data_IF_660890496477
#
_entry.id   IF_660890496477
#
_cell.length_a   1.000
_cell.length_b   1.000
_cell.length_c   1.000
_cell.angle_alpha   90.00
_cell.angle_beta   90.00
_cell.angle_gamma   90.00
#
_symmetry.space_group_name_H-M   'P 1'
#
loop_
_entity.id
_entity.type
_entity.pdbx_description
1 polymer ?
#
# COMPACT_ATOMS: atom_id res chain seq x y z
N UNK A 1 -1.59 33.89 -4.56
CA UNK A 1 -1.62 32.69 -3.63
C UNK A 1 -1.01 32.37 -2.87
N UNK A 2 -0.89 32.52 -1.76
CA UNK A 2 0.55 32.27 -1.07
C UNK A 2 0.92 31.08 -1.05
N UNK A 3 2.72 30.67 -1.09
CA UNK A 3 3.34 29.49 -1.07
C UNK A 3 3.58 29.26 -0.14
N UNK A 4 3.17 27.95 0.68
CA UNK A 4 3.62 27.15 2.19
C UNK A 4 4.58 26.01 1.66
N UNK A 5 6.08 26.36 2.28
CA UNK A 5 6.97 25.20 2.35
C UNK A 5 6.75 24.52 3.07
N UNK A 6 6.47 22.91 3.46
CA UNK A 6 6.87 22.51 4.50
C UNK A 6 7.82 21.22 4.19
N UNK A 7 8.72 20.81 5.32
CA UNK A 7 9.39 20.10 5.10
C UNK A 7 9.73 18.64 6.55
N UNK A 8 9.64 17.30 5.89
CA UNK A 8 10.39 16.60 6.24
C UNK A 8 10.46 15.37 6.00
N UNK A 9 10.54 13.69 6.61
CA UNK A 9 10.87 12.68 5.98
C UNK A 9 9.48 11.78 5.79
N UNK A 10 9.92 11.66 4.00
CA UNK A 10 8.74 10.80 3.67
C UNK A 10 8.22 9.67 4.38
N UNK A 11 7.05 9.50 4.37
CA UNK A 11 6.07 7.88 5.28
C UNK A 11 5.10 8.06 4.47
N UNK A 12 4.61 6.52 4.69
CA UNK A 12 3.41 6.09 3.72
C UNK A 12 2.45 7.29 3.94
N UNK A 13 1.56 7.69 3.04
CA UNK A 13 0.52 8.77 2.58
C UNK A 13 -0.73 7.50 4.33
N UNK A 14 -1.25 8.92 5.16
CA UNK A 14 -2.64 8.36 6.05
C UNK A 14 -3.81 8.67 4.61
N UNK A 15 -4.60 7.22 5.08
CA UNK A 15 -5.72 7.35 3.87
C UNK A 15 -7.04 7.44 5.16
N UNK A 16 -7.81 7.53 4.47
CA UNK A 16 -9.49 7.41 5.31
C UNK A 16 -10.56 6.93 3.96
N UNK A 17 -11.26 6.03 4.84
CA UNK A 17 -12.34 5.36 3.65
C UNK A 17 -13.12 6.94 4.06
N UNK A 18 -13.71 7.24 2.38
CA UNK A 18 -14.22 8.25 2.60
C UNK A 18 -14.73 8.27 0.97
N UNK A 19 -15.75 8.87 0.34
CA UNK A 19 -15.67 8.93 -1.02
C UNK A 19 -15.89 10.45 -1.46
N UNK A 20 -14.63 10.93 -2.44
CA UNK A 20 -13.72 9.88 -2.91
C UNK A 20 -12.69 9.88 -1.52
N UNK A 21 -11.79 9.08 -1.23
CA UNK A 21 -10.65 8.60 -0.35
C UNK A 21 -9.57 9.58 -0.01
N UNK A 22 -10.08 9.89 1.08
CA UNK A 22 -8.73 10.94 2.12
C UNK A 22 -7.38 10.43 2.07
N UNK A 23 -6.55 11.50 1.55
CA UNK A 23 -5.49 11.10 1.39
C UNK A 23 -4.63 12.16 2.72
N UNK A 24 -3.96 11.85 3.54
CA UNK A 24 -2.80 12.71 4.36
C UNK A 24 -1.37 12.77 4.10
N UNK A 25 -0.39 13.20 3.22
CA UNK A 25 0.68 13.26 3.74
C UNK A 25 1.61 13.94 5.30
N UNK A 26 2.13 13.04 5.80
CA UNK A 26 2.88 13.71 6.99
C UNK A 26 4.40 13.79 7.14
N UNK A 27 4.83 15.41 6.98
CA UNK A 27 6.24 15.89 7.17
C UNK A 27 6.63 16.08 8.13
N UNK A 28 7.08 15.66 9.48
CA UNK A 28 7.71 15.65 10.51
C UNK A 28 6.16 15.72 11.37
N UNK A 29 5.96 17.26 11.91
CA UNK A 29 4.58 17.49 12.69
C UNK A 29 3.83 18.10 11.86
N UNK A 30 4.37 18.31 10.93
CA UNK A 30 3.07 19.11 9.46
C UNK A 30 2.11 17.75 8.99
N UNK A 31 1.32 18.21 9.17
CA UNK A 31 0.12 17.11 7.97
C UNK A 31 -0.35 18.39 6.66
N UNK A 32 -0.27 17.74 5.35
CA UNK A 32 -0.88 17.82 4.30
C UNK A 32 -2.46 17.32 3.71
N UNK A 33 -3.38 17.82 3.74
CA UNK A 33 -4.54 17.37 3.12
C UNK A 33 -4.10 17.20 1.64
N UNK A 34 -3.94 15.88 1.14
CA UNK A 34 -3.37 16.11 0.01
C UNK A 34 -4.76 15.67 -1.32
N UNK A 35 -5.92 15.09 -0.81
CA UNK A 35 -6.79 15.25 -1.38
C UNK A 35 -7.68 16.64 -2.11
N UNK A 36 -7.31 17.59 -1.22
CA UNK A 36 -7.70 19.18 -1.45
C UNK A 36 -6.90 19.76 -2.54
N UNK A 37 -5.66 18.99 -2.66
CA UNK A 37 -4.49 19.53 -3.22
C UNK A 37 -4.88 18.89 -4.91
N UNK A 38 -5.70 17.94 -4.90
CA UNK A 38 -6.06 17.67 -6.63
C UNK A 38 -6.59 18.53 -7.28
N UNK A 39 -5.90 19.25 -8.23
CA UNK A 39 -6.18 20.11 -9.24
C UNK A 39 -5.19 21.23 -8.94
N UNK A 40 -4.56 21.49 -7.74
CA UNK A 40 -3.18 22.30 -7.62
C UNK A 40 -2.06 22.29 -7.99
N UNK A 41 -0.92 23.10 -8.04
CA UNK A 41 0.16 22.81 -8.37
C UNK A 41 1.05 22.70 -7.28
N UNK A 42 1.95 21.71 -7.17
CA UNK A 42 2.39 20.85 -6.13
C UNK A 42 4.24 20.52 -6.74
N UNK A 43 5.07 20.85 -6.01
CA UNK A 43 6.42 20.72 -5.85
C UNK A 43 7.23 19.85 -4.90
N UNK A 44 8.25 18.85 -5.26
CA UNK A 44 8.42 17.76 -3.95
C UNK A 44 9.72 18.02 -4.56
N UNK A 45 10.63 18.18 -3.70
CA UNK A 45 12.10 18.46 -3.98
C UNK A 45 13.06 17.52 -2.47
N UNK A 46 13.35 16.18 -3.20
CA UNK A 46 14.73 15.48 -2.24
C UNK A 46 15.89 16.20 -2.30
N UNK A 47 15.74 16.43 -0.88
CA UNK A 47 17.23 17.81 -0.31
C UNK A 47 18.63 16.66 -0.49
N UNK A 48 18.65 15.18 -0.75
CA UNK A 48 19.67 14.17 -0.58
C UNK A 48 19.88 13.47 0.75
N UNK A 49 19.05 13.56 1.57
CA UNK A 49 19.26 13.28 2.89
C UNK A 49 18.03 12.37 3.30
N UNK A 50 18.28 11.02 3.67
CA UNK A 50 17.78 9.62 3.78
C UNK A 50 17.74 9.24 5.07
N UNK A 51 16.80 9.51 6.02
CA UNK A 51 16.78 8.99 7.40
C UNK A 51 15.81 7.49 7.53
N UNK A 52 16.48 6.40 8.30
CA UNK A 52 16.37 5.48 8.52
C UNK A 52 14.80 5.20 9.13
N UNK A 53 13.72 4.54 8.80
CA UNK A 53 12.74 4.81 9.15
C UNK A 53 12.23 4.15 10.79
N UNK A 54 13.52 3.14 10.74
CA UNK A 54 13.31 2.45 11.96
C UNK A 54 14.85 2.72 12.98
N UNK A 55 15.51 3.59 12.59
CA UNK A 55 16.57 4.28 14.04
C UNK A 55 16.96 4.77 13.66
N UNK A 56 16.45 5.58 12.79
CA UNK A 56 16.37 7.57 12.29
C UNK A 56 17.99 7.72 11.95
N UNK A 57 18.76 6.86 11.33
CA UNK A 57 20.28 6.80 11.28
C UNK A 57 20.26 7.66 9.54
N UNK A 58 21.05 8.53 9.59
CA UNK A 58 21.32 9.14 7.88
C UNK A 58 22.17 7.62 7.54
N UNK A 59 21.80 7.60 6.25
CA UNK A 59 21.89 6.22 5.13
C UNK A 59 22.46 6.72 3.56
N UNK A 60 23.06 6.01 3.37
CA UNK A 60 23.52 6.30 1.45
C UNK A 60 22.26 5.66 1.24
N UNK A 61 21.59 4.87 0.96
CA UNK A 61 20.68 3.77 0.56
C UNK A 61 19.41 3.86 1.18
N UNK A 62 18.29 3.51 0.81
CA UNK A 62 16.97 2.95 1.07
C UNK A 62 16.90 1.35 0.78
N UNK A 63 16.88 0.29 1.32
CA UNK A 63 16.34 -0.57 1.68
C UNK A 63 14.80 -0.90 2.17
N UNK A 64 14.10 -1.95 1.15
CA UNK A 64 12.82 -2.37 1.79
C UNK A 64 11.56 -1.36 2.27
N UNK A 65 11.89 -0.03 1.25
CA UNK A 65 10.93 1.16 1.66
C UNK A 65 11.26 1.55 3.08
N UNK A 66 13.07 2.52 3.30
CA UNK A 66 13.24 3.48 4.31
C UNK A 66 14.14 2.70 4.85
N UNK A 67 14.53 1.31 5.06
CA UNK A 67 15.42 1.06 6.04
C UNK A 67 17.35 1.51 5.72
N UNK A 68 17.95 1.71 6.61
CA UNK A 68 19.27 1.65 6.58
C UNK A 68 20.00 -0.27 6.37
N UNK A 69 20.71 -0.45 5.71
CA UNK A 69 21.10 -1.85 5.50
C UNK A 69 21.19 -2.81 6.73
N UNK A 70 21.62 -2.62 8.19
CA UNK A 70 21.16 -2.84 9.13
C UNK A 70 20.22 -3.46 9.89
N UNK A 71 19.42 -2.26 9.80
CA UNK A 71 17.95 -2.47 9.86
C UNK A 71 17.35 -3.01 9.09
N UNK A 72 17.14 -3.02 7.95
CA UNK A 72 16.71 -4.11 6.67
C UNK A 72 17.16 -5.76 6.92
N UNK A 73 17.96 -6.03 7.44
CA UNK A 73 18.65 -7.29 8.05
C UNK A 73 18.03 -7.86 9.11
N UNK A 74 17.95 -6.87 9.99
CA UNK A 74 17.68 -7.34 11.53
C UNK A 74 15.82 -6.87 11.76
N UNK A 75 15.81 -6.00 11.66
CA UNK A 75 14.11 -5.89 12.08
C UNK A 75 12.97 -6.40 11.76
N UNK A 76 12.03 -6.81 12.67
CA UNK A 76 10.86 -7.36 12.73
C UNK A 76 10.11 -7.09 11.57
N UNK A 77 10.16 -5.63 10.96
CA UNK A 77 9.09 -4.94 9.86
C UNK A 77 9.78 -4.70 8.85
N UNK A 78 11.08 -5.57 8.57
CA UNK A 78 12.09 -6.22 7.27
C UNK A 78 11.98 -8.06 7.37
N UNK A 79 11.44 -8.58 8.28
CA UNK A 79 11.63 -10.04 8.24
C UNK A 79 10.73 -10.95 6.70
N UNK A 80 11.39 -11.67 6.09
CA UNK A 80 10.88 -12.44 5.19
C UNK A 80 9.35 -12.56 4.90
N UNK A 81 9.05 -12.89 5.87
CA UNK A 81 7.31 -13.03 6.02
C UNK A 81 6.55 -11.88 5.83
N UNK A 82 7.26 -11.00 6.09
CA UNK A 82 6.53 -9.42 5.84
C UNK A 82 6.14 -9.81 4.07
N UNK A 83 6.74 -10.28 2.93
CA UNK A 83 6.46 -10.47 1.36
C UNK A 83 5.77 -11.50 1.47
N UNK A 84 6.15 -12.57 2.61
CA UNK A 84 5.99 -14.11 2.09
C UNK A 84 5.05 -14.73 3.45
N UNK A 85 3.88 -14.24 3.91
CA UNK A 85 2.76 -14.66 5.18
C UNK A 85 3.10 -16.11 5.45
N UNK A 86 3.52 -16.93 4.66
CA UNK A 86 3.37 -18.71 4.44
C UNK A 86 5.10 -18.71 5.49
N UNK A 87 5.88 -17.73 5.21
CA UNK A 87 7.21 -18.24 6.34
C UNK A 87 6.92 -17.45 7.69
N UNK A 88 6.02 -17.32 7.96
CA UNK A 88 5.41 -16.88 9.72
C UNK A 88 5.75 -17.90 10.64
N UNK A 89 6.62 -17.70 11.47
CA UNK A 89 6.84 -18.52 12.46
C UNK A 89 6.10 -17.99 14.27
N UNK A 90 5.72 -16.86 13.89
CA UNK A 90 5.13 -15.98 14.96
C UNK A 90 4.33 -17.07 16.30
N UNK A 91 3.19 -18.42 15.85
CA UNK A 91 2.50 -18.60 16.25
C UNK A 91 3.31 -19.60 16.78
N UNK A 92 4.93 -19.93 16.46
CA UNK A 92 5.39 -20.81 17.23
C UNK A 92 6.33 -20.30 18.29
N UNK A 93 5.79 -18.92 18.68
CA UNK A 93 7.21 -18.26 19.41
C UNK A 93 8.36 -17.63 18.85
N UNK A 94 8.88 -17.60 17.59
CA UNK A 94 9.97 -17.24 16.90
C UNK A 94 9.89 -16.34 15.73
N UNK A 95 10.96 -15.59 15.63
CA UNK A 95 11.28 -14.42 14.57
C UNK A 95 12.30 -13.12 15.31
N UNK A 96 12.31 -12.61 14.80
CA UNK A 96 13.45 -11.82 14.71
C UNK A 96 13.25 -10.94 15.73
N UNK A 97 11.79 -10.49 16.30
CA UNK A 97 11.91 -9.99 17.69
C UNK A 97 10.27 -10.45 18.20
N UNK A 98 10.54 -11.64 18.86
CA UNK A 98 9.40 -12.35 19.05
C UNK A 98 8.31 -11.50 20.16
N UNK A 99 8.41 -10.67 20.86
CA UNK A 99 7.64 -9.98 21.29
C UNK A 99 6.62 -8.99 20.29
N UNK A 100 7.38 -8.23 19.07
CA UNK A 100 6.95 -7.77 18.15
C UNK A 100 6.03 -8.88 16.99
N UNK A 101 6.80 -9.63 17.02
CA UNK A 101 6.09 -10.77 15.64
C UNK A 101 4.13 -11.21 16.35
N UNK A 102 4.68 -11.74 18.04
CA UNK A 102 3.43 -11.90 18.78
C UNK A 102 2.23 -10.84 18.49
N UNK A 103 2.74 -9.49 19.08
CA UNK A 103 1.74 -8.39 18.53
C UNK A 103 1.72 -7.61 17.26
N UNK A 104 1.73 -8.57 16.46
CA UNK A 104 1.91 -8.13 14.77
C UNK A 104 1.35 -8.88 13.71
N UNK A 105 1.80 -10.12 14.13
CA UNK A 105 1.73 -11.44 13.16
C UNK A 105 0.56 -12.58 13.89
N UNK A 106 0.94 -12.76 15.34
CA UNK A 106 0.14 -13.70 15.72
C UNK A 106 -1.29 -13.14 16.37
N UNK A 107 -1.97 -12.55 15.11
CA UNK A 107 -3.36 -11.83 15.78
C UNK A 107 -4.05 -11.95 14.34
N UNK A 108 -5.50 -11.58 14.17
CA UNK A 108 -6.03 -12.15 12.86
C UNK A 108 -5.59 -11.39 12.07
N UNK A 109 -5.33 -11.99 10.86
CA UNK A 109 -5.47 -11.57 9.87
C UNK A 109 -6.45 -11.95 8.97
N UNK A 110 -6.69 -10.89 7.53
CA UNK A 110 -7.53 -11.35 7.25
C UNK A 110 -6.64 -11.53 5.12
N UNK A 111 -7.32 -12.55 4.95
CA UNK A 111 -7.15 -12.94 3.36
C UNK A 111 -8.26 -12.04 2.40
N UNK A 112 -8.04 -11.68 1.31
CA UNK A 112 -8.82 -11.15 0.97
C UNK A 112 -8.91 -11.01 -0.53
N UNK A 113 -9.91 -10.61 -1.48
CA UNK A 113 -9.59 -11.00 -2.68
C UNK A 113 -10.08 -9.20 -3.62
N UNK A 114 -9.13 -8.75 -4.66
CA UNK A 114 -9.50 -7.40 -4.37
C UNK A 114 -9.08 -7.83 -6.10
N UNK A 115 -10.00 -6.27 -6.63
CA UNK A 115 -10.06 -5.54 -8.09
C UNK A 115 -9.49 -4.60 -8.16
N UNK A 116 -8.92 -4.75 -9.14
CA UNK A 116 -8.32 -3.45 -9.87
C UNK A 116 -7.76 -3.23 -11.12
N UNK A 117 -6.89 -3.33 -11.86
CA UNK A 117 -6.79 -3.87 -13.48
C UNK A 117 -6.82 -5.11 -13.29
N UNK A 118 -7.35 -5.96 -12.49
CA UNK A 118 -7.43 -7.86 -12.32
C UNK A 118 -7.74 -8.10 -11.29
N UNK A 119 -7.70 -9.36 -10.64
CA UNK A 119 -8.11 -9.95 -9.82
C UNK A 119 -6.84 -10.42 -9.14
N UNK A 120 -6.74 -9.97 -7.63
CA UNK A 120 -5.59 -10.16 -6.72
C UNK A 120 -6.38 -10.85 -5.32
N UNK A 121 -5.81 -12.02 -5.04
CA UNK A 121 -5.82 -12.16 -3.71
C UNK A 121 -4.22 -11.70 -2.55
N UNK A 122 -4.78 -11.06 -1.29
CA UNK A 122 -3.80 -10.96 -0.68
C UNK A 122 -3.80 -11.14 0.99
N UNK A 123 -3.19 -11.09 1.69
CA UNK A 123 -2.80 -10.78 3.15
C UNK A 123 -2.87 -9.78 3.79
N UNK A 124 -3.43 -9.00 4.79
CA UNK A 124 -3.46 -8.13 6.28
C UNK A 124 -3.56 -8.24 7.48
N UNK A 125 -3.28 -7.80 8.24
CA UNK A 125 -4.13 -7.48 9.39
C UNK A 125 -5.36 -7.21 9.47
N UNK A 126 -6.27 -7.67 10.58
CA UNK A 126 -8.09 -7.37 10.30
C UNK A 126 -7.64 -6.00 10.71
N UNK A 127 -7.02 -5.20 11.32
CA UNK A 127 -6.72 -3.98 12.22
C UNK A 127 -6.37 -2.99 11.10
N UNK A 128 -5.96 -3.30 9.65
CA UNK A 128 -5.28 -2.71 8.55
C UNK A 128 -6.47 -2.85 7.21
N UNK A 129 -7.46 -3.25 7.44
CA UNK A 129 -8.42 -2.88 6.94
C UNK A 129 -9.47 -1.78 7.21
N UNK A 130 -10.02 -1.16 5.91
CA UNK A 130 -9.69 -0.87 4.50
C UNK A 130 -8.28 -0.01 3.76
N UNK A 131 -7.80 -0.28 5.04
CA UNK A 131 -6.53 0.97 4.39
C UNK A 131 -5.57 0.34 3.66
N UNK A 132 -5.05 -1.23 3.61
CA UNK A 132 -4.31 -2.53 2.97
C UNK A 132 -4.93 -2.28 1.82
N UNK A 133 -6.51 -2.01 0.91
CA UNK A 133 -6.90 -2.23 -0.03
C UNK A 133 -6.40 -0.96 -0.91
N UNK A 134 -6.83 0.14 -0.07
CA UNK A 134 -6.44 1.69 -0.63
C UNK A 134 -5.03 1.59 -1.38
N UNK A 135 -4.21 1.14 -0.41
CA UNK A 135 -2.55 1.41 -0.26
C UNK A 135 -2.38 0.26 -2.01
N UNK A 136 -3.17 -0.50 -1.99
CA UNK A 136 -3.12 -1.37 -3.52
C UNK A 136 -3.57 -0.74 -4.64
N UNK A 137 -4.79 0.60 -4.13
CA UNK A 137 -5.08 0.58 -5.82
C UNK A 137 -6.32 -0.20 -5.94
N UNK A 138 -7.17 -0.51 -5.31
CA UNK A 138 -8.10 -1.71 -5.33
C UNK A 138 -9.29 -0.23 -5.56
N UNK A 139 -10.21 -1.08 -6.55
CA UNK A 139 -11.43 -0.58 -6.82
C UNK A 139 -12.53 -1.29 -6.29
N UNK A 140 -12.56 -2.22 -5.70
CA UNK A 140 -13.56 -3.60 -4.86
C UNK A 140 -13.00 -4.11 -4.25
N UNK A 141 -12.76 -4.98 -3.28
CA UNK A 141 -12.44 -5.60 -2.27
C UNK A 141 -13.49 -6.65 -1.30
N UNK A 142 -13.56 -7.90 -1.09
CA UNK A 142 -14.24 -8.39 -0.19
C UNK A 142 -13.36 -9.23 0.54
N UNK A 143 -13.66 -9.70 2.19
CA UNK A 143 -12.56 -10.95 2.57
C UNK A 143 -13.39 -12.11 2.07
N UNK A 144 -11.90 -12.66 2.61
CA UNK A 144 -12.41 -14.27 2.12
C UNK A 144 -12.54 -15.28 2.77
N UNK A 145 -11.54 -14.78 3.84
CA UNK A 145 -10.90 -15.48 5.51
C UNK A 145 -10.54 -14.64 6.33
N UNK A 146 -11.03 -14.99 7.76
CA UNK A 146 -10.33 -14.35 9.17
C UNK A 146 -9.47 -15.39 9.35
N UNK A 147 -8.22 -14.91 9.99
CA UNK A 147 -7.73 -16.49 10.39
C UNK A 147 -6.87 -15.77 11.93
N UNK A 148 -6.31 -16.53 12.78
CA UNK A 148 -6.18 -16.77 14.11
C UNK A 148 -4.66 -15.65 13.69
N UNK A 149 -3.63 -15.98 12.93
CA UNK A 149 -2.32 -15.53 12.47
C UNK A 149 -2.20 -15.32 11.70
N UNK A 150 -0.97 -14.73 11.12
CA UNK A 150 -0.74 -14.39 9.88
C UNK A 150 0.25 -15.73 8.99
N UNK A 151 0.71 -16.96 9.40
CA UNK A 151 1.10 -18.01 8.72
C UNK A 151 -0.36 -18.76 8.45
N UNK A 152 -1.51 -19.00 9.04
CA UNK A 152 -2.50 -19.50 8.52
C UNK A 152 -3.32 -18.28 6.92
N UNK A 153 -2.79 -17.45 7.25
CA UNK A 153 -3.43 -15.99 6.30
C UNK A 153 -2.25 -16.67 4.92
N UNK A 154 -1.49 -16.67 5.01
CA UNK A 154 -0.50 -17.00 4.40
C UNK A 154 -0.68 -18.26 3.29
N UNK A 155 -0.75 -19.52 3.87
CA UNK A 155 -1.12 -20.85 3.75
C UNK A 155 -2.54 -20.56 2.40
N UNK A 156 -3.50 -20.11 3.01
CA UNK A 156 -4.90 -19.67 2.04
C UNK A 156 -4.17 -18.69 0.95
N UNK A 157 -3.64 -17.64 1.05
CA UNK A 157 -2.91 -17.27 0.10
C UNK A 157 -1.81 -18.02 -0.77
N UNK A 158 -0.92 -18.98 -0.71
CA UNK A 158 -0.38 -19.64 -1.36
C UNK A 158 -1.69 -20.40 -2.05
N UNK A 159 -2.28 -21.11 -1.42
CA UNK A 159 -3.07 -22.63 -2.07
C UNK A 159 -4.05 -21.58 -3.38
N UNK A 160 -4.41 -20.22 -3.33
CA UNK A 160 -5.44 -19.23 -3.96
C UNK A 160 -4.55 -18.43 -5.08
N UNK A 161 -3.57 -18.18 -4.70
CA UNK A 161 -2.90 -17.67 -5.75
C UNK A 161 -2.22 -18.61 -7.54
N UNK A 162 -2.61 -19.87 -7.18
CA UNK A 162 -2.58 -20.60 -8.10
C UNK A 162 -3.93 -20.52 -9.32
N UNK A 163 -4.99 -19.70 -8.58
CA UNK A 163 -6.16 -19.51 -9.48
C UNK A 163 -6.30 -18.25 -9.64
N UNK A 164 -5.89 -16.86 -8.83
CA UNK A 164 -6.05 -15.48 -9.15
C UNK A 164 -4.15 -14.92 -9.14
N UNK A 165 -4.70 -14.12 -10.53
CA UNK A 165 -3.27 -13.72 -10.83
C UNK A 165 -2.70 -12.63 -10.09
N UNK A 166 -1.68 -12.76 -9.29
CA UNK A 166 -1.25 -11.88 -8.55
C UNK A 166 -0.32 -10.25 -9.03
N UNK A 167 -0.68 -10.53 -10.54
CA UNK A 167 0.09 -9.58 -11.37
C UNK A 167 -0.17 -8.22 -11.68
N UNK A 168 -1.01 -7.83 -10.92
CA UNK A 168 -1.94 -6.73 -11.80
C UNK A 168 -0.84 -5.66 -11.91
N UNK A 169 -0.40 -5.62 -13.14
CA UNK A 169 -0.03 -4.08 -13.67
C UNK A 169 -0.02 -3.19 -13.13
N UNK A 170 0.75 -2.22 -12.13
CA UNK A 170 0.61 -1.09 -11.46
C UNK A 170 0.23 0.08 -12.82
N UNK A 171 0.67 0.21 -13.59
CA UNK A 171 0.64 1.03 -15.09
C UNK A 171 -1.00 1.21 -14.98
N UNK A 172 -1.63 -0.35 -15.55
CA UNK A 172 -2.84 -0.60 -15.81
C UNK A 172 -3.97 0.49 -14.41
N UNK A 173 -3.98 0.00 -13.21
CA UNK A 173 -3.98 0.26 -12.04
C UNK A 173 -3.70 1.66 -11.71
N UNK A 174 -2.97 2.39 -12.43
CA UNK A 174 -2.82 4.04 -11.81
C UNK A 174 -3.51 4.44 -13.70
N UNK A 175 -3.68 3.91 -14.03
CA UNK A 175 -4.30 4.62 -15.70
C UNK A 175 -6.48 4.16 -15.57
N UNK A 176 -6.00 3.86 -14.02
CA UNK A 176 -7.59 3.51 -13.68
C UNK A 176 -9.04 2.58 -14.56
N UNK A 177 -7.61 1.45 -15.30
CA UNK A 177 -8.27 0.56 -16.20
C UNK A 177 -9.01 -0.40 -15.33
N UNK A 178 -9.84 -0.56 -14.55
CA UNK A 178 -10.08 -1.34 -13.99
C UNK A 178 -11.45 -2.80 -14.55
N UNK A 179 -11.21 -3.60 -14.00
CA UNK A 179 -11.80 -5.11 -14.73
C UNK A 179 -13.63 -4.70 -13.92
N UNK A 180 -14.37 -4.37 -14.98
CA UNK A 180 -15.53 -4.12 -14.65
C UNK A 180 -16.47 -5.40 -15.10
N UNK A 181 -16.01 -6.26 -15.91
CA UNK A 181 -16.47 -7.61 -16.17
C UNK A 181 -16.58 -8.69 -15.14
N UNK A 182 -16.10 -8.24 -13.65
CA UNK A 182 -16.03 -9.41 -12.70
C UNK A 182 -16.60 -9.61 -12.07
N UNK A 183 -17.59 -10.21 -11.51
CA UNK A 183 -18.52 -10.46 -10.20
C UNK A 183 -17.51 -10.91 -9.27
N UNK A 184 -17.40 -10.02 -8.47
CA UNK A 184 -16.28 -10.11 -6.95
C UNK A 184 -17.00 -11.14 -6.39
N UNK A 185 -18.30 -11.70 -6.06
CA UNK A 185 -18.96 -12.04 -4.98
C UNK A 185 -19.08 -14.20 -5.80
N UNK A 186 -18.84 -13.92 -7.31
CA UNK A 186 -19.01 -15.21 -8.03
C UNK A 186 -16.95 -15.78 -8.22
N UNK A 187 -16.30 -14.73 -8.08
CA UNK A 187 -15.42 -15.48 -7.84
C UNK A 187 -14.10 -15.64 -6.70
N UNK A 188 -15.40 -15.04 -5.28
CA UNK A 188 -14.86 -15.47 -4.52
C UNK A 188 -15.47 -17.07 -4.33
N UNK A 189 -16.45 -16.99 -4.54
CA UNK A 189 -17.03 -18.10 -4.35
C UNK A 189 -16.21 -19.52 -4.83
N UNK A 190 -16.28 -19.38 -6.36
CA UNK A 190 -14.68 -20.09 -7.14
C UNK A 190 -13.60 -19.96 -5.96
N UNK A 191 -13.03 -19.22 -5.38
CA UNK A 191 -11.72 -19.03 -5.00
C UNK A 191 -11.97 -20.36 -3.66
N UNK A 192 -12.75 -20.27 -3.18
CA UNK A 192 -13.19 -20.79 -1.68
C UNK A 192 -13.17 -22.46 -2.15
N UNK A 193 -14.56 -22.61 -2.86
CA UNK A 193 -14.36 -24.09 -3.88
C UNK A 193 -12.63 -24.97 -3.65
N UNK A 194 -11.67 -23.85 -3.89
CA UNK A 194 -10.35 -24.86 -4.61
C UNK A 194 -9.52 -24.52 -2.87
N UNK A 195 -10.10 -24.24 -1.80
CA UNK A 195 -9.53 -24.95 -0.75
C UNK A 195 -9.90 -25.82 0.01
N UNK A 196 -8.91 -25.93 0.70
CA UNK A 196 -8.35 -28.06 1.14
C UNK A 196 -9.74 -27.81 2.52
N UNK A 197 -10.44 -28.99 3.01
CA UNK A 197 -11.29 -28.86 4.12
C UNK A 197 -10.99 -28.30 5.78
N UNK A 198 -9.33 -28.63 5.65
CA UNK A 198 -8.57 -27.74 6.51
C UNK A 198 -8.94 -26.13 6.83
N UNK A 199 -9.12 -25.05 5.45
CA UNK A 199 -9.38 -24.19 5.60
C UNK A 199 -11.06 -23.38 5.72
N UNK A 200 -11.91 -24.50 5.92
CA UNK A 200 -13.18 -24.17 5.58
C UNK A 200 -13.76 -23.18 6.74
N UNK A 201 -13.43 -23.96 8.16
CA UNK A 201 -13.87 -23.17 9.52
C UNK A 201 -13.15 -21.88 9.56
N UNK A 202 -12.00 -21.10 8.22
CA UNK A 202 -11.92 -19.76 8.54
C UNK A 202 -12.37 -18.94 7.40
N UNK A 203 -13.35 -19.49 6.16
CA UNK A 203 -14.07 -18.99 5.65
C UNK A 203 -14.54 -18.12 6.08
N UNK A 204 -14.92 -16.73 5.50
CA UNK A 204 -15.83 -15.19 5.69
C UNK A 204 -17.02 -15.62 5.07
N UNK A 205 -18.19 -15.57 6.17
CA UNK A 205 -19.36 -15.48 4.79
C UNK A 205 -19.61 -13.81 5.34
N UNK A 206 -19.02 -13.17 5.24
CA UNK A 206 -18.80 -11.19 5.20
C UNK A 206 -18.61 -11.52 3.48
N UNK A 207 -19.90 -11.03 2.49
CA UNK A 207 -19.87 -10.34 1.47
C UNK A 207 -19.98 -8.74 1.15
N UNK A 208 -20.05 -8.41 2.33
CA UNK A 208 -19.79 -6.78 2.04
C UNK A 208 -18.65 -6.41 0.76
N UNK A 209 -18.76 -6.16 0.35
CA UNK A 209 -18.10 -5.24 -0.84
C UNK A 209 -17.70 -3.64 -0.74
N UNK A 210 -16.46 -3.74 -0.21
CA UNK A 210 -15.80 -2.13 0.19
C UNK A 210 -15.44 -1.71 -1.46
N UNK A 211 -16.38 -0.46 -1.63
CA UNK A 211 -16.09 -0.18 -2.82
C UNK A 211 -14.98 1.29 -2.71
N UNK A 212 -14.17 1.73 -3.73
CA UNK A 212 -13.28 2.26 -3.62
C UNK A 212 -13.08 3.64 -4.53
N UNK A 213 -13.29 4.74 -3.99
CA UNK A 213 -13.16 5.46 -5.33
C UNK A 213 -11.89 6.62 -4.62
N UNK A 214 -11.32 7.06 -6.06
CA UNK A 214 -9.64 7.69 -5.49
C UNK A 214 -10.01 9.17 -6.20
N UNK A 215 -8.99 10.30 -5.60
CA UNK A 215 -9.31 11.31 -5.58
C UNK A 215 -8.93 11.73 -7.24
N UNK A 216 -9.48 12.32 -8.26
CA UNK A 216 -8.92 12.50 -9.52
C UNK A 216 -10.13 13.36 -10.18
N UNK A 217 -9.00 14.73 -11.26
CA UNK A 217 -9.71 15.38 -11.90
C UNK A 217 -9.79 14.48 -13.20
N UNK A 218 -8.27 13.69 -13.75
CA UNK A 218 -8.75 12.38 -14.78
C UNK A 218 -7.51 11.51 -14.25
N UNK A 219 -7.37 10.36 -15.11
CA UNK A 219 -6.61 9.29 -14.97
C UNK A 219 -5.43 9.41 -16.44
N UNK A 220 -4.37 8.93 -16.09
CA UNK A 220 -3.19 9.37 -17.25
C UNK A 220 -3.75 8.19 -18.46
N UNK A 221 -3.49 8.33 -19.76
CA UNK A 221 -3.63 7.52 -20.49
C UNK A 221 -2.30 6.71 -20.85
N UNK A 222 -1.33 7.06 -20.41
CA UNK A 222 0.28 7.04 -20.17
C UNK A 222 0.80 7.00 -19.22
N UNK A 223 2.00 6.17 -18.51
CA UNK A 223 2.44 6.29 -17.38
C UNK A 223 4.12 6.13 -17.12
N UNK A 224 4.65 7.25 -16.27
CA UNK A 224 6.39 7.46 -16.37
C UNK A 224 6.50 7.94 -14.97
N UNK A 225 7.11 6.68 -14.60
CA UNK A 225 7.71 6.58 -13.25
C UNK A 225 9.00 8.05 -13.45
N UNK A 226 8.46 8.86 -11.82
CA UNK A 226 9.46 9.67 -11.68
C UNK A 226 10.31 8.82 -10.44
N UNK A 227 12.03 9.67 -10.51
CA UNK A 227 12.94 9.06 -9.83
C UNK A 227 13.83 10.02 -9.08
N UNK A 228 13.56 10.22 -7.81
CA UNK A 228 14.03 11.33 -7.05
C UNK A 228 15.69 10.70 -6.93
N UNK A 229 16.32 9.94 -7.26
CA UNK A 229 17.67 9.25 -6.54
C UNK A 229 18.04 10.30 -8.20
N UNK A 230 17.35 10.33 -9.36
CA UNK A 230 17.77 10.85 -10.57
C UNK A 230 17.63 12.11 -10.77
N UNK A 231 16.11 12.83 -10.98
CA UNK A 231 15.84 13.53 -10.76
C UNK A 231 15.22 14.35 -9.28
N UNK A 232 15.98 15.04 -8.28
CA UNK A 232 15.73 15.45 -7.21
C UNK A 232 14.48 15.92 -6.91
N UNK A 233 13.82 16.90 -8.16
CA UNK A 233 12.89 17.75 -7.86
C UNK A 233 11.62 17.07 -8.79
N UNK A 234 10.68 17.10 -8.07
CA UNK A 234 9.21 16.87 -9.22
C UNK A 234 8.19 17.73 -9.18
N UNK A 235 7.98 18.31 -10.07
CA UNK A 235 6.74 19.57 -9.84
C UNK A 235 5.81 19.43 -11.34
N UNK A 236 4.67 20.18 -10.78
CA UNK A 236 3.39 20.15 -11.78
C UNK A 236 2.25 20.35 -10.86
N UNK A 237 1.55 20.15 -11.90
CA UNK A 237 -0.58 19.91 -11.14
C UNK A 237 -0.72 18.62 -10.62
N UNK A 238 -1.22 18.16 -9.40
CA UNK A 238 -1.48 17.06 -9.26
C UNK A 238 -2.91 16.58 -9.73
N UNK A 239 -3.03 15.90 -10.48
CA UNK A 239 -4.34 15.51 -11.31
C UNK A 239 -4.82 14.27 -10.33
N UNK A 240 -4.41 13.30 -9.75
CA UNK A 240 -5.14 12.24 -9.25
C UNK A 240 -3.71 11.91 -7.67
N UNK A 241 -4.82 11.15 -6.96
CA UNK A 241 -4.09 10.06 -5.89
C UNK A 241 -4.80 8.71 -6.42
N UNK A 242 -3.74 7.62 -6.16
CA UNK A 242 -4.06 6.35 -6.02
C UNK A 242 -3.00 5.33 -5.23
N UNK A 243 -3.76 4.85 -4.55
CA UNK A 243 -2.64 4.00 -3.76
C UNK A 243 -2.22 4.88 -2.75
N UNK A 244 -0.73 4.16 -3.17
CA UNK A 244 0.29 5.63 -2.46
C UNK A 244 1.05 6.20 -3.71
N UNK A 245 0.34 6.42 -4.66
CA UNK A 245 0.98 6.97 -6.02
C UNK A 245 0.36 8.56 -6.03
N UNK A 246 1.20 9.67 -6.12
CA UNK A 246 0.60 10.98 -6.55
C UNK A 246 0.87 10.72 -8.16
N UNK A 247 -0.63 11.01 -9.11
CA UNK A 247 -0.63 11.15 -10.37
C UNK A 247 -0.68 12.71 -10.85
N UNK A 248 0.86 13.46 -12.00
CA UNK A 248 0.66 14.81 -12.14
C UNK A 248 0.59 14.48 -13.39
N UNK A 249 0.04 15.56 -14.09
CA UNK A 249 0.08 15.97 -15.31
C UNK A 249 0.94 15.72 -16.22
N UNK A 250 0.28 15.12 -17.42
CA UNK A 250 1.22 14.14 -18.47
C UNK A 250 1.86 12.87 -17.66
N UNK A 251 0.96 12.48 -17.01
CA UNK A 251 1.05 11.16 -16.64
C UNK A 251 2.41 10.66 -15.77
N UNK A 252 3.23 11.64 -15.19
CA UNK A 252 4.49 11.64 -14.56
C UNK A 252 3.75 11.11 -13.35
N UNK A 253 4.16 10.05 -11.93
CA UNK A 253 3.57 9.50 -11.05
C UNK A 253 5.09 9.10 -10.33
N UNK A 254 4.62 9.60 -8.79
CA UNK A 254 5.47 9.26 -7.52
C UNK A 254 5.12 8.25 -6.98
N UNK A 255 5.15 6.83 -6.62
CA UNK A 255 5.06 6.34 -5.25
C UNK A 255 5.45 6.84 -4.37
N UNK A 256 5.04 7.49 -3.30
CA UNK A 256 5.45 7.81 -2.04
C UNK A 256 5.78 7.05 -0.38
N UNK A 257 5.27 6.00 -0.62
CA UNK A 257 5.83 4.39 0.43
C UNK A 257 6.73 4.18 -0.51
N UNK A 258 7.57 3.97 -1.40
CA UNK A 258 8.97 3.88 -2.74
C UNK A 258 9.84 4.61 -1.92
N UNK A 259 9.61 6.05 -1.09
CA UNK A 259 10.69 6.56 -0.76
C UNK A 259 10.45 7.51 0.82
N UNK A 260 10.02 6.32 1.54
CA UNK A 260 10.08 6.61 2.75
C UNK A 260 11.36 6.53 3.42
N UNK A 261 11.61 7.80 4.28
CA UNK A 261 12.88 8.13 5.09
C UNK A 261 13.22 8.68 4.03
N UNK A 262 13.10 9.33 2.56
CA UNK A 262 13.33 10.79 2.23
C UNK A 262 13.28 12.01 2.94
N UNK A 263 14.38 12.58 3.21
CA UNK A 263 13.89 13.91 3.51
C UNK A 263 13.66 14.96 2.28
N UNK A 264 12.53 15.28 2.56
CA UNK A 264 12.15 16.70 1.04
C UNK A 264 11.43 17.90 1.79
N UNK A 265 11.56 19.07 0.91
CA UNK A 265 10.53 20.15 0.73
C UNK A 265 9.34 19.66 -0.13
N UNK A 266 8.03 20.02 0.27
CA UNK A 266 6.91 20.15 -0.54
C UNK A 266 6.64 21.53 -0.68
N UNK A 267 6.18 21.73 -1.76
CA UNK A 267 5.99 23.36 -1.77
C UNK A 267 4.63 23.31 -2.57
N UNK A 268 3.52 23.78 -1.59
CA UNK A 268 1.67 23.76 -2.08
C UNK A 268 1.83 24.64 -2.08
N UNK A 269 0.76 25.85 -2.77
CA UNK A 269 0.53 26.77 -3.55
C UNK A 269 -1.34 26.51 -2.74
N UNK A 270 -1.68 27.47 -1.91
CA UNK A 270 -2.61 27.64 -1.54
C UNK A 270 -3.86 28.61 -1.34
#
# INVERSE_FOLDING_TARGET
METRVLEGNLQKMQTELANPIQYTLKLGEDKIDMTSLVGSHLKLHFTGVINCVNCGRVTKKSFGQGFCYPCFMNSPQAAPCILRPELCEAHLGKGRDVEWEERNHNQHHVVYLAISSGIKVGVTRETQVPYRWIDQGASRAVKIAVTENRYQAGMIEVALKEFASDKTPWQRMLKNEVATDIDIIETKDILIDKLDDEWMDLVSDDDEIAELEYPAIRFPQKVKSHNLDKEPTLEGKLEAIKGQYLIFEGGVVINIRKYSGYFVEVEVEV
#
